data_IF_783183934630
#
_entry.id   IF_783183934630
#
_cell.length_a   1.000
_cell.length_b   1.000
_cell.length_c   1.000
_cell.angle_alpha   90.00
_cell.angle_beta   90.00
_cell.angle_gamma   90.00
#
_symmetry.space_group_name_H-M   'P 1'
#
loop_
_entity.id
_entity.type
_entity.pdbx_description
1 polymer ?
#
# COMPACT_ATOMS: atom_id res chain seq x y z
N UNK A 1 10.85 9.89 12.45
CA UNK A 1 10.33 9.36 11.17
C UNK A 1 11.84 9.51 9.94
N UNK A 2 11.72 8.19 9.65
CA UNK A 2 12.70 7.85 8.76
C UNK A 2 12.22 7.88 7.07
N UNK A 3 12.45 8.83 6.46
CA UNK A 3 12.02 9.58 5.18
C UNK A 3 12.14 8.25 3.98
N UNK A 4 13.25 7.40 4.02
CA UNK A 4 13.49 6.54 3.03
C UNK A 4 12.61 5.21 3.08
N UNK A 5 13.03 5.16 5.00
CA UNK A 5 12.00 3.58 4.83
C UNK A 5 10.69 3.62 4.76
N UNK A 6 10.08 4.96 4.84
CA UNK A 6 8.75 5.28 4.39
C UNK A 6 8.60 4.98 2.90
N UNK A 7 9.67 5.94 2.38
CA UNK A 7 9.34 6.05 0.61
C UNK A 7 9.46 4.30 -0.14
N UNK A 8 10.67 3.74 0.59
CA UNK A 8 10.81 2.55 0.29
C UNK A 8 9.41 1.35 0.54
N UNK A 9 9.16 1.67 1.76
CA UNK A 9 8.00 0.72 2.35
C UNK A 9 6.45 1.30 1.48
N UNK A 10 6.41 2.37 0.71
CA UNK A 10 5.12 2.90 0.05
C UNK A 10 5.86 2.36 -1.30
N UNK A 11 7.05 2.43 -1.93
CA UNK A 11 6.71 2.10 -3.21
C UNK A 11 6.68 0.53 -2.87
N UNK A 12 7.68 -0.39 -2.40
CA UNK A 12 6.99 -2.02 -2.28
C UNK A 12 5.75 -2.02 -2.26
N UNK A 13 5.08 -1.07 -1.25
CA UNK A 13 3.45 -1.51 -1.69
C UNK A 13 2.65 -1.13 -2.83
N UNK A 14 3.28 -0.12 -3.17
CA UNK A 14 2.91 0.06 -4.61
C UNK A 14 2.71 -0.90 -5.61
N UNK A 15 4.37 -1.02 -5.79
CA UNK A 15 4.31 -1.98 -6.84
C UNK A 15 4.05 -3.37 -6.59
N UNK A 16 3.97 -4.17 -5.48
CA UNK A 16 3.10 -5.17 -5.45
C UNK A 16 1.45 -5.26 -5.28
N UNK A 17 0.90 -3.69 -5.46
CA UNK A 17 -0.79 -3.76 -5.33
C UNK A 17 -0.63 -3.27 -6.78
N UNK A 18 0.13 -2.49 -8.06
CA UNK A 18 0.12 -2.84 -9.25
C UNK A 18 0.30 -4.57 -9.68
N UNK A 19 1.09 -5.48 -9.40
CA UNK A 19 1.18 -6.60 -9.80
C UNK A 19 0.20 -7.51 -9.32
N UNK A 20 -0.16 -7.07 -8.21
CA UNK A 20 -1.31 -7.83 -7.89
C UNK A 20 -2.73 -7.91 -8.63
N UNK A 21 -2.88 -6.16 -9.37
CA UNK A 21 -4.10 -5.84 -9.83
C UNK A 21 -4.16 -6.19 -11.66
N UNK A 22 -2.57 -6.45 -11.78
CA UNK A 22 -2.60 -6.78 -13.49
C UNK A 22 -2.55 -8.53 -13.54
N UNK A 23 -1.73 -8.95 -12.22
CA UNK A 23 -2.02 -10.52 -12.39
C UNK A 23 -3.53 -11.30 -12.01
N UNK A 24 -4.32 -10.67 -11.48
CA UNK A 24 -5.33 -11.24 -10.40
C UNK A 24 -6.66 -10.30 -10.76
N UNK A 25 -6.28 -8.80 -11.00
CA UNK A 25 -7.46 -7.95 -11.60
C UNK A 25 -7.87 -6.58 -9.98
N UNK A 26 -8.41 -6.07 -10.62
CA UNK A 26 -8.80 -4.85 -9.72
C UNK A 26 -9.16 -5.06 -7.94
N UNK A 27 -9.86 -6.30 -7.99
CA UNK A 27 -10.00 -6.68 -6.60
C UNK A 27 -9.16 -7.03 -5.82
N UNK A 28 -7.84 -7.44 -6.62
CA UNK A 28 -6.87 -8.26 -5.65
C UNK A 28 -5.61 -6.80 -5.83
N UNK A 29 -6.08 -5.80 -5.15
CA UNK A 29 -6.08 -4.27 -4.56
C UNK A 29 -5.95 -5.14 -3.30
N UNK A 30 -5.12 -6.12 -3.17
CA UNK A 30 -5.21 -6.20 -1.60
C UNK A 30 -4.53 -5.19 -0.37
N UNK A 31 -4.79 -4.83 0.74
CA UNK A 31 -4.10 -4.04 1.55
C UNK A 31 -2.61 -4.16 1.86
N UNK A 32 -2.04 -4.14 0.91
CA UNK A 32 -0.26 -4.03 0.30
C UNK A 32 0.55 -3.17 1.49
N UNK A 33 -0.25 -2.56 2.08
CA UNK A 33 -0.27 -1.68 2.99
C UNK A 33 1.01 -2.26 4.67
N UNK A 34 0.19 -3.73 4.40
CA UNK A 34 1.77 -4.08 5.40
C UNK A 34 2.82 -4.48 5.32
N UNK A 35 3.10 -4.36 4.11
CA UNK A 35 4.17 -4.39 3.05
C UNK A 35 5.30 -2.85 3.94
N UNK A 36 4.77 -2.02 3.64
CA UNK A 36 5.00 -0.41 4.21
C UNK A 36 5.09 -0.86 5.77
N UNK A 37 4.67 -1.24 6.21
CA UNK A 37 4.71 -0.97 8.09
C UNK A 37 6.13 -2.33 8.18
N UNK A 38 5.95 -3.60 7.23
CA UNK A 38 7.13 -4.41 8.05
C UNK A 38 8.34 -3.84 8.35
N UNK A 39 8.31 -2.92 6.50
CA UNK A 39 10.03 -2.28 5.87
C UNK A 39 10.11 -1.53 6.98
N UNK A 40 9.14 -0.51 7.38
CA UNK A 40 9.08 0.27 8.24
C UNK A 40 9.94 -0.15 9.56
N UNK A 41 8.92 -1.09 10.13
CA UNK A 41 9.12 -1.75 11.42
C UNK A 41 10.69 -2.46 11.71
N UNK A 42 11.45 -2.51 10.69
CA UNK A 42 12.87 -2.83 10.70
C UNK A 42 14.16 -1.57 10.76
N UNK A 43 13.49 -0.46 10.77
CA UNK A 43 13.89 0.66 10.79
C UNK A 43 13.66 1.89 11.80
N UNK A 44 12.19 1.66 12.45
CA UNK A 44 11.60 1.99 13.76
C UNK A 44 12.47 1.59 14.57
N UNK A 45 12.64 3.00 15.90
CA UNK A 45 13.25 2.94 16.76
C UNK A 45 12.34 2.16 17.94
N UNK A 46 11.14 2.75 17.86
CA UNK A 46 9.49 2.48 19.19
C UNK A 46 8.36 1.75 18.22
N UNK A 47 7.79 1.03 18.80
CA UNK A 47 6.13 0.59 18.21
C UNK A 47 5.97 1.78 17.65
N UNK A 48 5.40 2.78 18.69
CA UNK A 48 4.84 4.27 18.13
C UNK A 48 5.48 4.65 17.11
N UNK A 49 6.86 5.12 16.97
CA UNK A 49 7.42 5.35 15.73
C UNK A 49 6.92 4.23 14.17
N UNK A 50 7.04 2.83 14.49
CA UNK A 50 6.52 2.07 13.31
C UNK A 50 5.14 2.19 13.58
N UNK A 51 4.08 2.57 14.28
CA UNK A 51 2.91 2.70 13.83
C UNK A 51 2.59 4.04 13.04
N UNK A 52 3.20 5.61 13.41
CA UNK A 52 3.18 6.51 12.91
C UNK A 52 3.99 5.71 11.32
N UNK A 53 4.97 6.15 10.82
CA UNK A 53 5.98 5.75 10.39
C UNK A 53 5.64 4.94 8.93
N UNK A 54 4.49 3.36 9.58
CA UNK A 54 4.14 2.57 8.88
C UNK A 54 2.45 3.01 8.16
N UNK A 55 1.65 3.61 9.15
CA UNK A 55 0.57 4.50 8.45
C UNK A 55 0.94 5.04 7.39
N UNK A 56 1.95 6.13 7.64
CA UNK A 56 2.51 7.17 6.51
C UNK A 56 3.34 6.39 5.38
N UNK A 57 3.83 5.53 4.91
CA UNK A 57 4.10 4.21 4.46
C UNK A 57 3.15 3.46 3.67
N UNK A 58 2.19 3.24 4.26
CA UNK A 58 1.03 2.52 3.74
C UNK A 58 0.10 3.66 3.01
N UNK A 59 0.07 4.30 3.56
CA UNK A 59 -0.64 5.87 2.79
C UNK A 59 0.05 6.32 1.03
N UNK A 60 1.15 6.49 1.47
CA UNK A 60 1.96 6.51 0.42
C UNK A 60 1.68 4.98 -0.74
N UNK A 61 1.90 4.07 -0.30
CA UNK A 61 1.93 2.61 -1.43
C UNK A 61 0.30 3.30 -1.70
N UNK A 62 -1.29 3.28 -0.99
CA UNK A 62 -2.61 3.51 -1.23
C UNK A 62 -2.51 4.16 -2.58
N UNK A 63 -1.84 5.49 -2.57
CA UNK A 63 -1.71 6.23 -3.97
C UNK A 63 -1.72 5.62 -5.04
N UNK A 64 -0.43 4.39 -5.45
CA UNK A 64 0.00 3.58 -6.33
C UNK A 64 -1.04 2.52 -6.12
N UNK A 65 -1.79 2.10 -5.24
CA UNK A 65 -3.14 1.22 -5.53
C UNK A 65 -4.19 1.78 -6.00
N UNK A 66 -4.85 2.89 -5.79
CA UNK A 66 -5.43 4.14 -6.49
C UNK A 66 -5.31 4.02 -8.02
N UNK A 67 -4.38 4.25 -8.45
CA UNK A 67 -3.74 4.65 -9.57
C UNK A 67 -3.86 2.98 -10.39
N UNK A 68 -3.41 2.04 -9.58
CA UNK A 68 -3.35 0.78 -10.76
C UNK A 68 -4.58 0.36 -10.81
N UNK A 69 -5.40 0.62 -9.60
CA UNK A 69 -7.38 0.29 -10.15
C UNK A 69 -7.97 1.40 -11.47
N UNK A 70 -7.41 2.37 -11.07
CA UNK A 70 -8.15 3.43 -11.96
C UNK A 70 -7.24 3.68 -13.35
N UNK A 71 -6.30 2.76 -13.34
CA UNK A 71 -5.67 2.82 -14.58
C UNK A 71 -5.77 1.97 -15.55
N UNK A 72 -5.97 0.83 -14.33
CA UNK A 72 -6.60 -1.05 -15.36
C UNK A 72 -8.19 -0.74 -15.59
N UNK A 73 -9.05 -0.28 -14.86
CA UNK A 73 -10.19 0.27 -15.77
C UNK A 73 -10.03 0.90 -16.94
N UNK A 74 -9.49 2.20 -16.59
CA UNK A 74 -8.99 2.68 -18.04
C UNK A 74 -8.63 2.42 -19.00
N UNK A 75 -7.00 1.29 -19.18
CA UNK A 75 -6.90 0.57 -19.96
C UNK A 75 -7.56 -0.46 -20.42
N UNK A 76 -8.49 -1.43 -19.73
CA UNK A 76 -9.56 -2.40 -19.92
C UNK A 76 -10.53 -1.83 -20.79
N UNK A 77 -10.85 -0.54 -20.57
CA UNK A 77 -12.38 0.18 -21.58
C UNK A 77 -11.33 0.87 -22.83
N UNK A 78 -10.96 1.58 -22.74
CA UNK A 78 -9.90 1.57 -23.70
C UNK A 78 -9.26 0.75 -24.61
N UNK A 79 -8.80 -0.77 -24.07
CA UNK A 79 -8.41 -1.33 -25.26
C UNK A 79 -10.01 -2.82 -26.02
N UNK A 80 -11.10 -2.27 -25.06
CA UNK A 80 -12.53 -2.68 -25.26
C UNK A 80 -13.44 -1.75 -26.91
N UNK A 81 -13.22 -0.95 -26.23
CA UNK A 81 -14.40 0.53 -26.78
C UNK A 81 -13.36 1.09 -27.62
N UNK A 82 -12.20 1.56 -27.96
CA UNK A 82 -11.20 2.07 -28.46
C UNK A 82 -11.63 3.90 -28.51
N UNK A 83 -12.63 4.18 -27.17
CA UNK A 83 -12.60 5.84 -27.34
C UNK A 83 -11.96 6.11 -25.65
N UNK A 84 -10.65 6.51 -25.99
CA UNK A 84 -9.85 7.85 -24.79
C UNK A 84 -10.70 8.19 -23.49
N UNK A 85 -11.50 9.07 -24.10
CA UNK A 85 -12.96 10.23 -23.31
C UNK A 85 -13.59 8.64 -22.95
N UNK A 86 -14.55 7.84 -23.16
CA UNK A 86 -14.97 6.92 -22.28
C UNK A 86 -14.32 6.29 -21.61
N UNK A 87 -13.16 6.04 -21.74
CA UNK A 87 -11.94 5.30 -20.92
C UNK A 87 -11.65 5.94 -19.88
N UNK A 88 -11.20 7.13 -20.12
CA UNK A 88 -11.13 8.10 -19.02
C UNK A 88 -12.03 8.10 -18.03
N UNK A 89 -13.72 8.72 -18.41
CA UNK A 89 -14.34 8.91 -17.48
C UNK A 89 -14.47 7.26 -17.09
N UNK A 90 -14.99 6.47 -16.98
CA UNK A 90 -14.78 5.11 -16.58
C UNK A 90 -13.84 4.87 -15.23
N UNK A 91 -11.98 5.41 -15.51
CA UNK A 91 -11.43 5.61 -14.91
C UNK A 91 -11.73 6.38 -13.46
N UNK A 92 -12.14 7.65 -13.89
CA UNK A 92 -12.78 8.52 -12.97
C UNK A 92 -13.76 8.02 -11.82
N UNK A 93 -14.57 7.53 -12.54
CA UNK A 93 -15.60 6.91 -12.00
C UNK A 93 -15.16 5.66 -10.79
N UNK A 94 -14.29 4.94 -10.86
CA UNK A 94 -13.59 4.18 -10.04
C UNK A 94 -12.57 4.81 -9.19
N UNK A 95 -12.45 5.57 -9.25
CA UNK A 95 -11.41 6.93 -8.35
C UNK A 95 -11.87 6.90 -6.44
N UNK A 96 -12.74 7.87 -6.89
CA UNK A 96 -14.10 7.61 -6.10
C UNK A 96 -13.47 6.68 -4.71
N UNK A 97 -14.73 5.55 -5.24
CA UNK A 97 -14.45 4.34 -4.41
C UNK A 97 -13.36 3.46 -4.08
N UNK A 98 -12.41 3.68 -5.00
CA UNK A 98 -10.77 3.32 -4.58
C UNK A 98 -10.41 3.89 -3.81
N UNK A 99 -10.36 5.16 -3.62
CA UNK A 99 -9.79 5.79 -2.54
C UNK A 99 -10.86 5.22 -0.86
N UNK A 100 -11.87 5.77 -0.87
CA UNK A 100 -12.40 5.35 -0.07
C UNK A 100 -12.05 3.76 0.67
N UNK A 101 -12.48 2.75 -0.23
CA UNK A 101 -11.67 1.59 0.36
C UNK A 101 -10.31 0.95 0.60
N UNK A 102 -9.22 1.70 -0.58
CA UNK A 102 -7.96 1.23 -0.17
C UNK A 102 -7.21 2.32 0.87
N UNK A 103 -7.58 3.75 0.57
CA UNK A 103 -6.48 4.80 1.97
C UNK A 103 -6.66 4.06 2.74
N UNK A 104 -7.99 4.11 3.30
CA UNK A 104 -7.77 3.54 5.27
C UNK A 104 -7.07 2.13 5.19
N UNK A 105 -7.30 0.86 4.19
CA UNK A 105 -7.17 -0.05 4.36
C UNK A 105 -5.47 -0.35 4.22
N UNK A 106 -5.00 0.14 3.51
CA UNK A 106 -3.41 0.56 3.46
C UNK A 106 -2.68 0.99 4.65
N UNK A 107 -3.52 2.26 4.97
CA UNK A 107 -3.19 3.06 6.27
C UNK A 107 -3.46 2.24 7.03
N UNK A 108 -4.14 1.46 7.87
CA UNK A 108 -4.70 0.55 8.86
C UNK A 108 -3.34 -0.67 8.70
N UNK A 109 -3.33 -0.80 7.69
CA UNK A 109 -2.29 -1.87 7.48
C UNK A 109 -1.14 -2.10 7.69
N UNK A 110 -0.39 -0.78 7.39
CA UNK A 110 0.76 -0.52 7.52
C UNK A 110 1.39 0.18 9.01
N UNK A 111 0.06 0.57 9.68
CA UNK A 111 0.05 0.99 10.96
C UNK A 111 0.24 -0.11 11.73
N UNK A 112 -0.26 -1.25 11.63
CA UNK A 112 -0.68 -2.93 12.70
C UNK A 112 0.67 -3.58 12.32
N UNK A 113 1.22 -3.54 10.67
CA UNK A 113 2.73 -4.02 10.17
C UNK A 113 3.21 -3.62 11.16
N UNK A 114 3.90 -2.30 11.06
CA UNK A 114 4.92 -1.23 11.52
C UNK A 114 4.99 -1.40 13.27
N UNK A 115 4.03 -1.25 13.83
CA UNK A 115 3.71 -1.39 15.39
C UNK A 115 4.14 -3.02 15.62
N UNK A 116 3.57 -4.06 15.16
CA UNK A 116 3.47 -5.26 15.78
C UNK A 116 5.18 -5.55 15.10
N UNK A 117 5.59 -5.37 14.36
CA UNK A 117 6.69 -5.80 13.42
C UNK A 117 7.96 -5.17 14.68
N UNK A 118 7.72 -3.71 14.92
CA UNK A 118 8.99 -3.39 16.35
C UNK A 118 8.51 -4.33 17.40
N UNK A 119 7.95 -4.80 17.81
CA UNK A 119 7.50 -5.42 19.08
C UNK A 119 7.90 -6.81 18.91
N UNK A 120 7.97 -7.22 17.37
CA UNK A 120 8.28 -8.81 17.33
C UNK A 120 9.78 -8.96 17.45
N UNK A 121 10.36 -7.99 16.75
CA UNK A 121 11.77 -7.59 16.16
C UNK A 121 12.68 -7.93 17.92
N UNK A 122 11.78 -6.73 18.76
CA UNK A 122 12.09 -6.80 20.26
C UNK A 122 12.17 -7.87 20.95
N UNK A 123 11.13 -8.75 20.90
CA UNK A 123 10.73 -9.91 21.26
C UNK A 123 12.32 -10.98 21.03
N UNK A 124 12.49 -10.71 19.61
CA UNK A 124 13.14 -11.91 19.39
C UNK A 124 14.37 -11.47 19.69
N UNK A 125 14.99 -10.26 19.46
CA UNK A 125 16.30 -9.93 20.43
C UNK A 125 16.42 -9.91 21.65
N UNK A 126 15.57 -10.00 22.50
CA UNK A 126 15.74 -10.10 24.10
C UNK A 126 15.54 -12.05 24.07
N UNK A 127 15.37 -12.77 22.99
CA UNK A 127 15.07 -14.38 23.51
C UNK A 127 15.93 -14.95 22.49
N UNK A 128 17.06 -14.09 21.75
CA UNK A 128 18.08 -14.82 20.80
C UNK A 128 19.73 -14.17 21.14
N UNK A 129 19.42 -13.00 21.81
CA UNK A 129 20.85 -12.21 22.20
C UNK A 129 20.79 -12.00 23.72
N UNK A 130 20.54 -13.62 24.28
CA UNK A 130 20.98 -13.88 25.29
C UNK A 130 21.65 -15.39 25.59
#
# INVERSE_FOLDING_TARGET
MDRASVALGGALSAVTSVVAVVLYGPQAAAPWGVLAGAVVALRARDATDGLFDGALAGLVGAVGGVLAVVGFYALDVYFHVGDAEVAGSVGAYFSVPSVVMLVPSFALGGMLAGALGVVLRDRVETRVGA
#
